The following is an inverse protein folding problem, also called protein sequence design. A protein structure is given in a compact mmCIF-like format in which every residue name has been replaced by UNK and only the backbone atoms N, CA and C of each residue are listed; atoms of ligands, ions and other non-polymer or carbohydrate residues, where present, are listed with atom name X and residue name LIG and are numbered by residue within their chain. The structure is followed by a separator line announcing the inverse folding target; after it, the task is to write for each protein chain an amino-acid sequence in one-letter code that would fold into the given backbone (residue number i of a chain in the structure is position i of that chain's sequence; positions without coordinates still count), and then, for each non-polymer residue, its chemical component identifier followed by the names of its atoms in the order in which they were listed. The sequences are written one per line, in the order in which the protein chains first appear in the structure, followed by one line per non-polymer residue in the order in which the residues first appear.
data_IF_446543930794
#
_entry.id   IF_446543930794
#
_cell.length_a   1.000
_cell.length_b   1.000
_cell.length_c   1.000
_cell.angle_alpha   90.00
_cell.angle_beta   90.00
_cell.angle_gamma   90.00
#
_symmetry.space_group_name_H-M   'P 1'
#
loop_
_entity.id
_entity.type
_entity.pdbx_description
1 polymer ?
#
# COMPACT_ATOMS: atom_id res chain seq x y z
N UNK A 1 15.60 -6.18 -26.36
CA UNK A 1 15.11 -5.18 -25.15
C UNK A 1 13.68 -4.54 -26.16
N UNK A 2 12.56 -4.19 -25.51
CA UNK A 2 11.50 -3.97 -26.05
C UNK A 2 11.35 -2.57 -26.32
N UNK A 3 11.69 -1.44 -25.53
CA UNK A 3 12.22 -0.23 -25.87
C UNK A 3 12.80 0.02 -24.42
N UNK A 4 13.88 1.36 -24.70
CA UNK A 4 15.03 1.77 -23.56
C UNK A 4 14.34 3.51 -23.05
N UNK A 5 13.83 3.37 -22.20
CA UNK A 5 13.72 4.63 -21.18
C UNK A 5 14.91 5.41 -21.37
N UNK A 6 16.02 5.15 -21.41
CA UNK A 6 17.13 6.36 -22.09
C UNK A 6 16.77 6.96 -23.08
N UNK A 7 16.54 6.49 -24.50
CA UNK A 7 16.43 7.00 -25.79
C UNK A 7 15.10 7.55 -25.32
N UNK A 8 14.58 7.18 -24.71
CA UNK A 8 12.69 7.69 -24.88
C UNK A 8 12.05 9.12 -25.17
N UNK A 9 11.41 10.00 -25.92
CA UNK A 9 10.91 10.93 -26.31
C UNK A 9 10.78 11.58 -24.96
N UNK A 10 11.15 13.13 -25.01
CA UNK A 10 11.02 13.54 -23.59
C UNK A 10 9.43 13.94 -22.84
N UNK A 11 8.47 13.72 -23.50
CA UNK A 11 7.08 13.74 -23.50
C UNK A 11 6.68 12.34 -22.65
N UNK A 12 7.79 11.35 -22.79
CA UNK A 12 7.77 10.01 -22.04
C UNK A 12 8.34 10.05 -20.64
N UNK A 13 9.65 10.58 -20.59
CA UNK A 13 10.55 10.96 -19.70
C UNK A 13 9.71 11.70 -18.70
N UNK A 14 8.76 12.66 -18.94
CA UNK A 14 7.75 13.31 -18.24
C UNK A 14 6.79 12.76 -17.68
N UNK A 15 6.06 11.80 -18.32
CA UNK A 15 5.02 11.10 -18.25
C UNK A 15 5.14 10.30 -17.20
N UNK A 16 6.85 9.64 -17.04
CA UNK A 16 6.99 8.70 -16.10
C UNK A 16 7.36 9.37 -14.95
N UNK A 17 7.82 10.56 -15.10
CA UNK A 17 8.57 11.35 -13.95
C UNK A 17 7.42 11.78 -13.19
N UNK A 18 6.26 12.25 -13.45
CA UNK A 18 4.82 12.61 -13.38
C UNK A 18 4.28 11.61 -12.70
N UNK A 19 4.34 10.14 -13.13
CA UNK A 19 3.40 9.05 -12.67
C UNK A 19 4.05 9.22 -11.52
N UNK A 20 5.62 8.59 -11.77
CA UNK A 20 6.29 8.25 -9.98
C UNK A 20 6.41 9.02 -8.96
N UNK A 21 6.11 10.50 -9.54
CA UNK A 21 6.04 11.80 -8.25
C UNK A 21 4.92 11.61 -7.67
N UNK A 22 3.75 11.14 -8.10
CA UNK A 22 2.30 11.24 -7.84
C UNK A 22 2.06 9.66 -6.86
N UNK A 23 3.10 8.53 -7.71
CA UNK A 23 3.28 7.01 -6.22
C UNK A 23 3.89 7.68 -5.46
N UNK A 24 5.08 8.11 -5.59
CA UNK A 24 5.47 8.64 -4.62
C UNK A 24 5.42 9.72 -3.33
N UNK A 25 4.40 10.42 -3.73
CA UNK A 25 3.58 11.25 -2.77
C UNK A 25 2.44 10.54 -2.24
N UNK A 26 1.97 9.47 -2.85
CA UNK A 26 0.88 8.53 -2.24
C UNK A 26 1.19 7.28 -1.23
N UNK A 27 2.58 6.72 -1.28
CA UNK A 27 3.08 5.88 -0.33
C UNK A 27 3.30 6.86 0.71
N UNK A 28 3.82 8.28 0.60
CA UNK A 28 4.25 8.96 2.21
C UNK A 28 2.87 9.02 2.56
N UNK A 29 2.01 9.52 2.08
CA UNK A 29 1.01 9.52 2.37
C UNK A 29 -0.19 8.40 3.16
N UNK A 30 0.15 7.06 2.53
CA UNK A 30 -0.07 5.71 2.97
C UNK A 30 0.84 5.37 4.17
N UNK A 31 1.70 6.03 4.18
CA UNK A 31 2.92 5.49 5.46
C UNK A 31 2.28 6.58 6.59
N UNK A 32 1.86 8.22 6.41
CA UNK A 32 1.29 8.71 7.54
C UNK A 32 -0.28 8.11 8.04
N UNK A 33 -0.80 7.55 7.28
CA UNK A 33 -2.36 7.09 7.17
C UNK A 33 -1.88 5.96 7.61
N UNK A 34 -1.14 4.90 7.90
CA UNK A 34 -0.44 3.53 8.84
C UNK A 34 -0.11 4.15 9.69
N UNK A 35 0.66 5.28 9.89
CA UNK A 35 1.56 5.83 11.56
C UNK A 35 0.32 6.00 11.88
N UNK A 36 -1.13 6.71 11.76
CA UNK A 36 -1.77 7.58 12.49
C UNK A 36 -2.68 6.17 13.07
N UNK A 37 -3.12 5.11 12.16
CA UNK A 37 -4.61 4.15 12.34
C UNK A 37 -4.06 2.90 12.49
N UNK A 38 -3.15 2.40 12.30
CA UNK A 38 -2.51 1.24 12.26
C UNK A 38 -1.43 1.07 13.55
N UNK A 39 -0.11 1.87 12.97
CA UNK A 39 1.18 1.53 13.34
C UNK A 39 1.98 0.29 12.86
N UNK A 40 3.28 0.50 13.05
CA UNK A 40 4.51 0.12 12.23
C UNK A 40 4.86 -1.00 12.95
N UNK A 41 4.38 -1.72 14.13
CA UNK A 41 4.49 -2.86 14.58
C UNK A 41 3.51 -4.10 14.28
N UNK A 42 4.44 -5.00 14.13
CA UNK A 42 2.99 -6.26 14.31
C UNK A 42 1.85 -6.53 15.38
N UNK A 43 2.24 -5.83 16.40
CA UNK A 43 1.12 -5.85 18.00
C UNK A 43 0.36 -4.56 17.44
N UNK A 44 0.24 -3.45 17.00
CA UNK A 44 -0.29 -2.76 16.07
C UNK A 44 -1.24 -3.13 15.16
N UNK A 45 -0.20 -3.52 13.90
CA UNK A 45 -1.33 -4.00 12.99
C UNK A 45 -2.57 -5.07 13.79
N UNK A 46 -1.69 -6.19 14.63
CA UNK A 46 -2.45 -7.31 15.30
C UNK A 46 -3.66 -6.80 15.94
N UNK A 47 -4.24 -5.77 16.49
CA UNK A 47 -5.32 -4.76 17.53
C UNK A 47 -5.93 -3.96 16.64
N UNK A 48 -5.18 -3.66 15.08
CA UNK A 48 -6.52 -3.04 14.21
C UNK A 48 -6.78 -4.58 13.42
N UNK A 49 -6.56 -5.51 13.31
CA UNK A 49 -7.23 -6.46 12.10
C UNK A 49 -7.36 -7.97 13.13
N UNK A 50 -7.47 -7.88 13.99
CA UNK A 50 -7.87 -9.08 15.06
C UNK A 50 -8.81 -8.22 15.93
N UNK A 51 -9.43 -7.45 16.01
CA UNK A 51 -10.41 -7.11 16.72
C UNK A 51 -11.57 -7.49 16.25
N UNK A 52 -12.51 -7.06 17.80
CA UNK A 52 -13.97 -7.89 16.92
C UNK A 52 -14.82 -7.15 15.83
N UNK A 53 -15.77 -7.37 15.39
CA UNK A 53 -16.95 -6.62 14.75
C UNK A 53 -17.25 -5.27 15.15
N UNK A 54 -16.89 -4.42 15.00
CA UNK A 54 -17.43 -3.43 15.15
C UNK A 54 -19.37 -3.27 15.10
N UNK A 55 -19.55 -3.31 15.98
CA UNK A 55 -21.05 -3.51 16.06
C UNK A 55 -21.52 -2.13 15.98
N UNK A 56 -21.82 -2.05 14.25
CA UNK A 56 -22.69 -1.35 13.96
C UNK A 56 -24.36 -1.60 14.27
N UNK A 57 -24.89 -1.37 15.17
CA UNK A 57 -26.13 -1.71 15.69
C UNK A 57 -26.96 -0.68 14.76
N UNK A 58 -27.68 -0.74 13.53
CA UNK A 58 -28.78 -0.15 13.01
C UNK A 58 -29.10 0.40 14.06
N UNK A 59 -28.97 2.67 13.75
CA UNK A 59 -29.97 2.99 14.31
C UNK A 59 -31.35 2.83 14.83
N UNK A 60 -32.16 1.99 15.71
CA UNK A 60 -33.13 1.90 15.85
C UNK A 60 -34.21 2.97 14.91
N UNK A 61 -35.24 2.52 14.77
CA UNK A 61 -36.20 3.77 13.75
C UNK A 61 -36.89 4.49 14.37
N UNK A 62 -36.68 4.62 16.21
CA UNK A 62 -36.78 5.57 16.56
C UNK A 62 -35.64 6.13 17.25
N UNK A 63 -35.14 7.68 17.05
CA UNK A 63 -33.97 8.10 17.25
C UNK A 63 -34.11 8.32 19.29
N UNK A 64 -33.76 7.59 19.66
CA UNK A 64 -33.58 7.54 21.33
C UNK A 64 -32.22 8.59 21.27
N UNK A 65 -32.73 9.94 21.76
CA UNK A 65 -30.97 10.56 22.55
C UNK A 65 -30.78 10.31 23.60
N UNK A 66 -29.66 9.29 23.96
CA UNK A 66 -29.02 9.01 25.20
C UNK A 66 -28.23 9.81 25.49
N UNK A 67 -28.60 10.36 26.85
CA UNK A 67 -27.64 11.49 27.24
C UNK A 67 -26.75 10.13 28.25
N UNK A 68 -25.33 9.90 27.91
CA UNK A 68 -24.43 9.43 28.90
C UNK A 68 -23.39 9.82 28.97
N UNK A 69 -23.61 10.23 30.48
CA UNK A 69 -22.17 10.85 31.15
C UNK A 69 -20.89 10.04 30.85
N UNK A 70 -20.29 11.25 30.14
CA UNK A 70 -18.72 10.52 30.06
C UNK A 70 -17.81 11.70 30.91
N UNK A 71 -16.97 10.70 31.36
CA UNK A 71 -16.03 11.29 32.02
C UNK A 71 -14.79 11.58 31.24
N UNK A 72 -13.94 13.16 31.72
CA UNK A 72 -12.69 12.95 30.44
C UNK A 72 -11.78 12.11 30.74
N UNK A 73 -12.01 11.36 31.61
CA UNK A 73 -11.19 9.87 31.40
C UNK A 73 -11.65 8.98 30.75
N UNK A 74 -12.47 8.98 29.85
CA UNK A 74 -13.09 8.19 29.07
C UNK A 74 -12.77 8.54 27.71
N UNK A 75 -11.88 9.68 27.19
CA UNK A 75 -11.58 10.45 26.45
C UNK A 75 -10.04 10.13 26.22
N UNK A 76 -9.69 10.08 27.17
CA UNK A 76 -7.65 9.26 27.98
C UNK A 76 -7.57 8.29 27.00
N UNK A 77 -7.90 7.48 26.62
CA UNK A 77 -7.57 6.19 25.74
C UNK A 77 -7.08 6.46 24.57
N UNK A 78 -6.18 6.08 24.01
CA UNK A 78 -6.07 5.95 22.61
C UNK A 78 -7.02 4.70 22.13
N UNK A 79 -7.59 5.53 21.34
CA UNK A 79 -8.85 4.70 20.57
C UNK A 79 -8.21 4.01 18.99
N UNK A 80 -8.28 2.65 19.70
CA UNK A 80 -7.15 1.72 18.97
C UNK A 80 -8.09 1.70 17.31
N UNK A 81 -7.87 2.28 16.25
CA UNK A 81 -8.61 1.83 15.08
C UNK A 81 -8.87 0.67 15.00
N UNK A 82 -10.16 -0.08 14.75
CA UNK A 82 -10.59 -1.47 14.42
C UNK A 82 -11.09 -1.62 12.92
N UNK A 83 -10.51 -2.99 12.45
CA UNK A 83 -11.04 -2.67 11.19
C UNK A 83 -11.92 -4.16 11.09
N UNK A 84 -13.45 -4.20 10.81
CA UNK A 84 -14.68 -5.32 10.53
C UNK A 84 -14.31 -5.64 9.86
N UNK A 85 -14.94 -6.50 9.21
CA UNK A 85 -14.88 -7.38 8.13
C UNK A 85 -15.73 -6.72 6.96
N UNK A 86 -16.32 -6.30 6.96
CA UNK A 86 -17.04 -5.66 5.93
C UNK A 86 -16.08 -4.31 5.33
N UNK A 87 -15.60 -3.56 6.03
CA UNK A 87 -14.75 -2.68 5.61
C UNK A 87 -13.23 -3.27 5.11
N UNK A 88 -13.04 -4.26 6.09
CA UNK A 88 -11.59 -4.91 5.25
C UNK A 88 -12.44 -5.56 3.42
N UNK A 89 -13.54 -6.07 3.59
CA UNK A 89 -14.04 -6.08 1.67
C UNK A 89 -13.73 -5.27 1.09
N UNK A 90 -14.18 -3.72 1.67
CA UNK A 90 -14.56 -3.37 0.73
C UNK A 90 -13.01 -2.75 0.47
N UNK A 91 -12.12 -2.18 1.56
CA UNK A 91 -10.36 -1.79 1.43
C UNK A 91 -10.03 -2.84 0.23
N UNK A 92 -10.16 -4.30 0.62
CA UNK A 92 -9.89 -5.46 -0.58
C UNK A 92 -10.38 -5.08 -1.73
N UNK A 93 -11.71 -4.49 -2.17
CA UNK A 93 -12.10 -4.70 -3.31
C UNK A 93 -11.82 -3.74 -4.30
N UNK A 94 -11.57 -2.41 -3.39
CA UNK A 94 -11.31 -0.74 -3.86
C UNK A 94 -9.51 -0.90 -3.95
N UNK A 95 -8.78 -1.56 -3.12
CA UNK A 95 -7.52 -1.46 -3.58
C UNK A 95 -6.52 -2.62 -4.23
N UNK A 96 -7.31 -4.14 -3.65
CA UNK A 96 -5.98 -4.68 -5.24
C UNK A 96 -6.46 -4.82 -6.20
N UNK A 97 -7.65 -4.41 -7.20
CA UNK A 97 -7.58 -4.02 -8.61
C UNK A 97 -6.47 -2.50 -8.58
N UNK A 98 -6.62 -1.56 -7.58
CA UNK A 98 -5.98 -0.66 -8.46
C UNK A 98 -4.44 -0.50 -8.01
N UNK A 99 -4.05 -1.57 -6.96
CA UNK A 99 -2.23 -1.62 -6.87
C UNK A 99 -2.26 -2.75 -7.48
N UNK A 100 -3.26 -3.55 -9.04
CA UNK A 100 -2.85 -4.36 -10.42
C UNK A 100 -2.45 -3.33 -11.58
N UNK A 101 -3.04 -2.31 -11.08
CA UNK A 101 -3.22 -1.24 -11.96
C UNK A 101 -1.65 -0.40 -11.98
N UNK A 102 -1.47 -0.15 -10.60
CA UNK A 102 -0.22 0.54 -10.62
C UNK A 102 1.06 -0.48 -10.86
N UNK A 103 1.04 -1.47 -10.12
CA UNK A 103 2.09 -2.41 -10.98
C UNK A 103 1.85 -2.94 -12.20
N UNK A 104 0.50 -2.89 -12.83
CA UNK A 104 1.42 -3.02 -14.40
C UNK A 104 1.75 -1.85 -15.10
N UNK A 105 1.48 -0.02 -14.54
CA UNK A 105 1.95 0.48 -14.88
C UNK A 105 3.59 0.82 -14.87
N UNK A 106 3.81 0.25 -12.88
CA UNK A 106 5.41 0.36 -12.92
C UNK A 106 6.39 -1.10 -13.78
N UNK A 107 5.33 -2.09 -14.02
CA UNK A 107 6.01 -3.08 -14.64
C UNK A 107 6.19 -2.69 -16.34
N UNK A 108 5.30 -1.26 -16.64
CA UNK A 108 5.81 -0.90 -18.13
C UNK A 108 6.85 -0.31 -17.88
N UNK A 109 7.13 0.54 -17.05
CA UNK A 109 8.70 1.68 -16.64
C UNK A 109 9.51 0.40 -16.36
N UNK A 110 9.40 -0.82 -15.62
CA UNK A 110 10.50 -2.02 -15.43
C UNK A 110 10.64 -2.22 -17.11
N UNK A 111 10.16 -2.55 -17.85
CA UNK A 111 10.64 -3.12 -19.16
C UNK A 111 10.85 -2.17 -19.68
N UNK A 112 10.73 -1.06 -19.79
CA UNK A 112 12.14 0.02 -20.40
C UNK A 112 13.52 0.03 -19.85
N UNK A 113 13.72 0.05 -18.39
CA UNK A 113 14.68 -0.27 -17.87
C UNK A 113 16.24 -0.96 -18.21
N UNK A 114 17.32 -0.65 -17.87
CA UNK A 114 18.42 -1.50 -19.13
C UNK A 114 19.13 -2.44 -17.81
N UNK A 115 18.02 -3.34 -17.06
CA UNK A 115 18.18 -4.66 -16.48
C UNK A 115 18.09 -5.92 -17.24
N UNK A 116 19.32 -6.85 -16.49
CA UNK A 116 18.95 -7.98 -16.87
C UNK A 116 17.68 -8.85 -16.58
N UNK A 117 17.27 -9.54 -17.73
CA UNK A 117 15.76 -10.31 -17.68
C UNK A 117 15.22 -10.85 -16.84
N UNK A 118 16.25 -11.41 -16.03
CA UNK A 118 16.14 -12.55 -14.50
C UNK A 118 15.78 -11.15 -13.63
N UNK A 119 16.37 -9.69 -13.33
CA UNK A 119 15.83 -8.64 -12.36
C UNK A 119 14.84 -7.82 -13.07
N UNK A 120 14.58 -7.87 -13.83
CA UNK A 120 13.48 -7.34 -14.59
C UNK A 120 12.01 -8.12 -14.05
N UNK A 121 11.62 -9.06 -14.69
CA UNK A 121 10.89 -10.37 -13.55
C UNK A 121 10.82 -10.40 -12.93
N UNK A 122 12.01 -10.27 -11.81
CA UNK A 122 11.92 -10.38 -10.44
C UNK A 122 11.69 -9.28 -9.78
N UNK A 123 11.42 -7.89 -10.66
CA UNK A 123 10.89 -6.97 -9.66
C UNK A 123 9.33 -6.72 -10.39
N UNK A 124 9.12 -7.19 -11.46
CA UNK A 124 7.60 -7.39 -11.66
C UNK A 124 6.73 -8.06 -11.17
N UNK A 125 7.76 -9.44 -10.55
CA UNK A 125 6.98 -10.33 -9.69
C UNK A 125 6.66 -9.64 -8.50
N UNK A 126 7.43 -8.70 -7.91
CA UNK A 126 7.61 -8.31 -6.53
C UNK A 126 7.10 -7.09 -6.87
N UNK A 127 6.14 -6.39 -7.72
CA UNK A 127 5.56 -5.20 -7.96
C UNK A 127 3.95 -5.97 -7.37
N UNK A 128 3.67 -6.83 -7.94
CA UNK A 128 2.50 -7.49 -7.94
C UNK A 128 1.83 -8.64 -6.91
N UNK A 129 3.21 -9.24 -6.05
CA UNK A 129 3.45 -10.09 -5.00
C UNK A 129 3.06 -9.75 -3.49
N UNK A 130 3.87 -7.93 -3.68
CA UNK A 130 3.96 -7.35 -2.58
C UNK A 130 2.63 -6.78 -1.73
N UNK A 131 1.66 -6.34 -2.53
CA UNK A 131 0.25 -5.84 -2.19
C UNK A 131 -0.51 -7.45 -1.93
N UNK A 132 -0.46 -8.51 -2.47
CA UNK A 132 -0.89 -9.14 -2.30
C UNK A 132 -0.89 -9.88 -1.35
N UNK A 133 0.42 -9.99 -0.64
CA UNK A 133 1.39 -10.38 1.11
C UNK A 133 0.76 -9.39 1.95
N UNK A 134 0.76 -8.14 1.34
CA UNK A 134 -0.09 -7.48 2.32
C UNK A 134 -1.54 -7.35 2.97
N UNK A 135 -2.37 -7.83 1.43
CA UNK A 135 -3.46 -8.02 2.01
C UNK A 135 -4.02 -9.55 2.71
N UNK A 136 -3.47 -10.57 2.07
CA UNK A 136 -3.00 -11.67 2.72
C UNK A 136 -2.68 -11.71 4.03
N UNK A 137 -2.25 -10.97 4.50
CA UNK A 137 -1.57 -11.17 6.10
C UNK A 137 -2.76 -10.04 7.37
N UNK A 138 -3.37 -9.21 6.46
CA UNK A 138 -4.63 -8.16 7.04
C UNK A 138 -5.94 -9.62 6.92
N UNK A 139 -6.27 -10.36 6.42
CA UNK A 139 -7.60 -11.29 6.44
C UNK A 139 -6.68 -12.60 7.04
N UNK A 140 -5.48 -12.96 7.09
CA UNK A 140 -5.21 -14.37 7.62
C UNK A 140 -5.00 -13.77 9.30
N UNK A 141 -4.84 -12.44 9.40
CA UNK A 141 -4.86 -11.53 10.90
C UNK A 141 -6.51 -11.55 11.55
N UNK A 142 -7.04 -11.11 10.38
CA UNK A 142 -8.63 -11.46 11.02
C UNK A 142 -8.90 -12.52 11.66
N UNK A 143 -8.35 -13.99 10.23
CA UNK A 143 -9.65 -15.42 10.40
C UNK A 143 -9.09 -16.16 10.69
N UNK A 144 -7.44 -16.03 10.99
CA UNK A 144 -6.84 -16.78 11.18
C UNK A 144 -5.94 -17.03 12.62
N UNK A 145 -4.89 -15.88 13.52
CA UNK A 145 -3.86 -15.08 14.03
C UNK A 145 -3.99 -13.82 14.13
N UNK A 146 -3.44 -13.30 15.09
CA UNK A 146 -2.19 -12.37 15.33
C UNK A 146 -1.14 -11.95 14.60
N UNK A 147 -0.89 -13.11 14.19
CA UNK A 147 0.49 -13.59 13.96
C UNK A 147 1.13 -13.09 12.69
N UNK A 148 0.13 -13.58 12.12
CA UNK A 148 0.06 -12.93 10.45
C UNK A 148 0.20 -11.44 10.41
N UNK A 149 -0.16 -10.80 11.04
CA UNK A 149 0.22 -9.22 11.25
C UNK A 149 1.78 -9.00 10.44
N UNK A 150 2.34 -9.81 10.51
CA UNK A 150 4.10 -9.48 10.26
C UNK A 150 4.32 -9.64 8.84
N UNK A 151 3.38 -10.57 7.87
CA UNK A 151 3.29 -10.60 6.83
C UNK A 151 2.44 -9.21 5.84
N UNK A 152 1.58 -8.70 6.82
CA UNK A 152 0.94 -7.18 6.25
C UNK A 152 2.38 -6.40 6.16
N UNK A 153 2.46 -6.42 7.64
CA UNK A 153 4.39 -5.63 7.32
C UNK A 153 4.91 -5.65 6.16
N UNK A 154 5.55 -6.86 5.86
CA UNK A 154 6.34 -7.72 5.43
C UNK A 154 6.06 -6.81 3.59
N UNK A 155 4.51 -7.20 3.51
CA UNK A 155 4.07 -6.81 2.28
C UNK A 155 4.03 -4.81 2.16
N UNK A 156 3.56 -4.65 3.00
CA UNK A 156 3.87 -3.17 2.78
C UNK A 156 5.25 -2.55 2.55
N UNK A 157 6.14 -2.85 3.40
CA UNK A 157 7.24 -2.78 3.27
C UNK A 157 8.20 -3.19 1.90
N UNK A 158 7.76 -4.51 1.44
CA UNK A 158 8.08 -4.96 -0.36
C UNK A 158 8.03 -4.04 -0.92
N UNK A 159 6.59 -3.32 -0.88
CA UNK A 159 6.10 -2.14 -1.85
C UNK A 159 6.78 -1.00 -2.09
N UNK A 160 7.42 -0.29 -0.79
CA UNK A 160 7.40 0.54 -0.73
C UNK A 160 9.04 0.51 -1.19
N UNK A 161 10.15 -0.53 -0.50
CA UNK A 161 11.41 -0.39 -1.33
C UNK A 161 10.93 -1.06 -2.97
N UNK A 162 9.89 -1.85 -3.30
CA UNK A 162 9.69 -2.38 -4.91
C UNK A 162 9.83 -0.92 -5.73
N UNK A 163 9.01 0.23 -5.29
CA UNK A 163 8.66 1.34 -5.75
C UNK A 163 10.09 2.32 -5.91
N UNK A 164 10.51 2.68 -4.42
CA UNK A 164 12.04 3.03 -4.42
C UNK A 164 12.88 2.76 -5.12
N UNK A 165 13.08 1.29 -5.28
CA UNK A 165 14.15 0.78 -6.56
C UNK A 165 13.49 1.16 -8.07
N UNK A 166 12.49 0.76 -8.22
CA UNK A 166 11.94 1.17 -9.39
C UNK A 166 12.12 3.16 -10.46
N UNK A 167 11.42 3.51 -9.06
CA UNK A 167 11.84 5.01 -9.13
C UNK A 167 13.13 5.77 -9.41
N UNK A 168 14.37 5.28 -8.60
CA UNK A 168 15.55 5.46 -8.09
C UNK A 168 16.27 5.18 -9.91
N UNK A 169 15.77 3.87 -10.27
CA UNK A 169 16.11 3.43 -11.83
C UNK A 169 15.66 4.06 -12.38
N UNK A 170 14.55 4.37 -12.95
CA UNK A 170 13.84 4.93 -14.14
C UNK A 170 14.69 6.68 -13.80
N UNK A 171 14.31 7.42 -12.78
CA UNK A 171 15.30 8.45 -12.43
C UNK A 171 16.49 8.91 -12.87
N UNK A 172 17.32 7.88 -12.68
CA UNK A 172 19.07 8.02 -13.08
C UNK A 172 18.65 7.43 -14.96
N UNK A 173 17.77 6.47 -14.93
CA UNK A 173 18.70 6.31 -16.75
C UNK A 173 17.57 7.03 -17.70
N UNK A 174 16.51 7.61 -16.95
CA UNK A 174 16.35 8.87 -17.90
C UNK A 174 16.95 9.93 -17.92
N UNK A 175 17.36 10.74 -16.83
CA UNK A 175 17.94 11.95 -16.96
C UNK A 175 19.31 12.12 -16.19
N UNK A 176 19.73 11.52 -15.91
CA UNK A 176 21.35 11.11 -15.79
C UNK A 176 22.44 10.07 -16.25
N UNK A 177 22.03 9.26 -17.08
CA UNK A 177 22.68 8.60 -17.53
C UNK A 177 22.94 8.72 -18.67
N UNK A 178 24.08 8.70 -19.49
CA UNK A 178 24.68 9.45 -20.60
C UNK A 178 24.13 8.27 -21.92
N UNK A 179 23.38 8.85 -23.51
CA UNK A 179 23.44 8.06 -24.40
C UNK A 179 24.18 7.73 -24.91
N UNK A 180 25.04 6.48 -24.11
CA UNK A 180 26.24 5.02 -24.87
C UNK A 180 25.98 4.99 -26.89
N UNK A 181 26.30 5.47 -27.43
CA UNK A 181 26.26 5.90 -28.97
C UNK A 181 26.04 4.37 -29.44
#
# INVERSE_FOLDING_TARGET
MLYDLRRADVRIKWLVTGLLATLGLSYLFGAVMVALYAGFTPQSVAATYAGPEMSMAMPPETTMVVQRPMSMADFAGPEVHTVDTNLLIQDTHVHVPMYGLIAAALGVVVAGLSLPRRRALGLIGLLFAAPWLDFAGMWLTKLASPRFAIVTLAGGWAMAVAYLVVAALAVHQMWVSPERG
#
